data_IF_780902037153
#
_entry.id   IF_780902037153
#
_cell.length_a   1.000
_cell.length_b   1.000
_cell.length_c   1.000
_cell.angle_alpha   90.00
_cell.angle_beta   90.00
_cell.angle_gamma   90.00
#
_symmetry.space_group_name_H-M   'P 1'
#
loop_
_entity.id
_entity.type
_entity.pdbx_description
1 polymer ?
#
# COMPACT_ATOMS: atom_id res chain seq x y z
N UNK A 1 -14.72 -16.10 -24.60
CA UNK A 1 -14.23 -14.58 -24.21
C UNK A 1 -12.32 -14.55 -24.45
N UNK A 2 -12.30 -13.25 -25.11
CA UNK A 2 -11.11 -12.92 -24.83
C UNK A 2 -10.16 -12.17 -23.95
N UNK A 3 -9.00 -12.14 -22.75
CA UNK A 3 -9.02 -11.53 -21.68
C UNK A 3 -8.48 -9.99 -22.64
N UNK A 4 -9.04 -9.35 -21.85
CA UNK A 4 -8.98 -7.51 -21.85
C UNK A 4 -6.97 -8.04 -21.49
N UNK A 5 -6.59 -7.86 -22.14
CA UNK A 5 -4.89 -7.51 -21.79
C UNK A 5 -4.65 -6.28 -21.14
N UNK A 6 -5.22 -5.88 -20.26
CA UNK A 6 -4.53 -4.67 -19.30
C UNK A 6 -3.85 -5.04 -18.63
N UNK A 7 -2.23 -4.89 -19.06
CA UNK A 7 -0.90 -5.07 -18.57
C UNK A 7 -1.56 -4.82 -16.70
N UNK A 8 -0.84 -5.40 -15.51
CA UNK A 8 -1.14 -5.08 -14.22
C UNK A 8 -0.57 -3.62 -13.73
N UNK A 9 -1.07 -2.54 -12.94
CA UNK A 9 -0.92 -1.65 -12.68
C UNK A 9 0.29 -1.81 -12.32
N UNK A 10 1.37 -0.25 -12.52
CA UNK A 10 2.78 -1.31 -11.87
C UNK A 10 2.64 -0.79 -10.08
N UNK A 11 3.45 -1.40 -9.48
CA UNK A 11 3.75 -0.94 -7.97
C UNK A 11 4.90 0.20 -8.05
N UNK A 12 4.55 1.18 -7.63
CA UNK A 12 5.62 1.95 -7.17
C UNK A 12 5.78 2.20 -5.45
N UNK A 13 7.21 1.59 -4.97
CA UNK A 13 7.20 1.74 -3.77
C UNK A 13 7.65 3.15 -3.22
N UNK A 14 7.45 3.95 -2.41
CA UNK A 14 7.42 4.98 -1.82
C UNK A 14 8.70 4.69 -0.37
N UNK A 15 10.09 5.59 -1.09
CA UNK A 15 11.16 5.42 0.25
C UNK A 15 11.39 4.13 0.99
N UNK A 16 11.30 3.55 2.09
CA UNK A 16 11.82 2.38 2.58
C UNK A 16 10.44 1.34 2.71
N UNK A 17 9.60 1.82 2.17
CA UNK A 17 8.45 0.89 1.88
C UNK A 17 8.85 -0.48 1.52
N UNK A 18 9.22 -0.79 0.45
CA UNK A 18 9.64 -2.12 0.14
C UNK A 18 10.72 -2.43 1.10
N UNK A 19 11.95 -2.01 1.55
CA UNK A 19 12.85 -2.63 2.22
C UNK A 19 11.94 -3.06 3.78
N UNK A 20 11.05 -2.49 3.88
CA UNK A 20 10.16 -2.56 5.51
C UNK A 20 9.05 -3.92 5.23
N UNK A 21 8.32 -3.72 4.43
CA UNK A 21 7.68 -5.26 4.04
C UNK A 21 8.63 -6.50 3.78
N UNK A 22 9.62 -6.29 3.26
CA UNK A 22 10.62 -7.34 3.30
C UNK A 22 11.38 -7.98 4.18
N UNK A 23 11.33 -6.47 4.91
CA UNK A 23 11.65 -7.31 6.64
C UNK A 23 10.72 -8.22 7.69
N UNK A 24 9.73 -8.40 7.10
CA UNK A 24 8.55 -9.05 7.84
C UNK A 24 8.91 -10.87 7.61
N UNK A 25 8.31 -11.35 8.22
CA UNK A 25 8.08 -12.43 8.46
C UNK A 25 7.26 -13.09 6.81
N UNK A 26 8.67 -14.15 6.47
CA UNK A 26 7.82 -14.93 4.91
C UNK A 26 6.71 -14.72 4.63
N UNK A 27 5.98 -15.58 5.68
CA UNK A 27 4.92 -15.88 5.17
C UNK A 27 3.76 -14.41 4.88
N UNK A 28 4.04 -13.59 5.85
CA UNK A 28 3.21 -12.40 6.03
C UNK A 28 4.06 -11.25 4.79
N UNK A 29 4.75 -11.63 4.36
CA UNK A 29 5.39 -11.51 2.89
C UNK A 29 4.31 -11.82 1.51
N UNK A 30 4.69 -13.00 1.99
CA UNK A 30 3.77 -13.66 0.57
C UNK A 30 2.42 -12.86 0.45
N UNK A 31 1.63 -13.32 1.80
CA UNK A 31 0.22 -12.97 1.98
C UNK A 31 -0.27 -11.35 1.03
N UNK A 32 0.66 -10.15 2.09
CA UNK A 32 0.84 -9.02 1.66
C UNK A 32 1.43 -9.14 -0.64
N UNK A 33 2.24 -10.06 -0.73
CA UNK A 33 2.44 -10.06 -2.10
C UNK A 33 1.24 -10.30 -3.06
N UNK A 34 0.54 -11.17 -2.44
CA UNK A 34 -0.91 -11.90 -3.44
C UNK A 34 -1.92 -10.88 -3.00
N UNK A 35 -1.97 -10.42 -2.05
CA UNK A 35 -2.89 -8.82 -2.19
C UNK A 35 -2.63 -7.63 -2.97
N UNK A 36 -1.99 -7.47 -2.93
CA UNK A 36 -1.09 -6.38 -3.82
C UNK A 36 -1.05 -6.59 -5.19
N UNK A 37 -0.57 -8.08 -5.47
CA UNK A 37 -0.75 -8.37 -6.83
C UNK A 37 -2.64 -8.07 -7.52
N UNK A 38 -3.33 -8.41 -6.22
CA UNK A 38 -4.79 -8.34 -6.61
C UNK A 38 -5.16 -7.07 -7.22
N UNK A 39 -4.71 -5.80 -6.35
CA UNK A 39 -4.70 -4.43 -5.95
C UNK A 39 -4.29 -4.15 -7.52
N UNK A 40 -3.14 -5.11 -8.01
CA UNK A 40 -2.20 -4.21 -9.74
C UNK A 40 -3.29 -4.61 -10.87
N UNK A 41 -4.09 -5.73 -10.18
CA UNK A 41 -5.35 -6.36 -11.46
C UNK A 41 -6.72 -5.03 -11.61
N UNK A 42 -6.85 -4.26 -10.47
CA UNK A 42 -7.91 -3.42 -10.30
C UNK A 42 -8.90 -4.15 -8.88
N UNK A 43 -8.02 -5.07 -8.62
CA UNK A 43 -9.46 -6.08 -7.72
C UNK A 43 -9.29 -5.34 -6.42
N UNK A 44 -9.95 -5.43 -5.63
CA UNK A 44 -9.93 -5.35 -4.02
C UNK A 44 -9.68 -5.97 -3.29
N UNK A 45 -8.25 -6.90 -2.11
CA UNK A 45 -8.23 -7.84 -1.32
C UNK A 45 -9.54 -7.98 -0.41
N UNK A 46 -9.66 -9.04 0.27
CA UNK A 46 -11.10 -8.96 1.06
C UNK A 46 -9.91 -8.59 2.50
N UNK A 47 -9.31 -8.16 2.76
CA UNK A 47 -8.24 -8.17 3.64
C UNK A 47 -8.07 -6.52 4.01
N UNK A 48 -8.60 -5.84 2.52
CA UNK A 48 -8.56 -3.87 2.36
C UNK A 48 -9.57 -3.25 3.46
N UNK A 49 -8.76 -2.25 3.94
CA UNK A 49 -9.52 -1.34 5.03
C UNK A 49 -9.20 -0.25 4.36
N UNK A 50 -10.32 0.78 4.22
CA UNK A 50 -10.39 2.13 4.23
C UNK A 50 -8.78 2.79 5.38
N UNK A 51 -8.12 3.62 4.80
CA UNK A 51 -7.55 4.60 5.79
C UNK A 51 -8.40 5.47 6.16
N UNK A 52 -8.25 6.20 7.33
CA UNK A 52 -8.48 7.15 8.16
C UNK A 52 -7.92 7.79 8.00
N UNK A 53 -8.10 9.21 7.37
CA UNK A 53 -7.57 10.51 7.47
C UNK A 53 -7.09 11.55 6.44
N UNK A 54 -6.60 10.55 5.39
CA UNK A 54 -6.02 11.09 3.93
C UNK A 54 -7.03 11.16 3.31
N UNK A 55 -8.10 11.14 3.31
CA UNK A 55 -9.05 10.95 2.09
C UNK A 55 -9.29 9.44 1.10
N UNK A 56 -10.39 9.76 -0.05
CA UNK A 56 -10.66 8.59 -0.51
C UNK A 56 -9.79 7.81 -1.08
N UNK A 57 -9.32 6.74 -1.35
CA UNK A 57 -8.71 6.18 -2.37
C UNK A 57 -7.01 5.39 -1.92
N UNK A 58 -7.18 5.70 -0.49
CA UNK A 58 -5.90 5.33 0.55
C UNK A 58 -6.71 4.17 1.06
N UNK A 59 -6.00 3.07 1.30
CA UNK A 59 -6.00 1.70 2.27
C UNK A 59 -5.10 1.01 2.66
N UNK A 60 -5.65 0.08 3.62
CA UNK A 60 -4.64 -0.85 3.97
C UNK A 60 -4.54 -2.00 4.38
N UNK A 61 -3.42 -2.77 4.12
CA UNK A 61 -3.77 -4.63 3.97
C UNK A 61 -3.03 -4.92 5.45
N UNK A 62 -3.68 -5.61 5.95
CA UNK A 62 -3.70 -6.05 7.52
C UNK A 62 -3.40 -7.41 7.62
N UNK A 63 -2.21 -8.08 8.20
CA UNK A 63 -2.27 -9.49 8.53
C UNK A 63 -1.66 -9.28 10.42
N UNK A 64 -1.95 -10.52 10.66
CA UNK A 64 -1.86 -10.61 11.73
C UNK A 64 -0.71 -12.32 11.99
N UNK A 65 0.04 -12.40 13.00
CA UNK A 65 1.18 -13.69 13.32
C UNK A 65 1.27 -13.70 14.45
N UNK A 66 2.49 -14.86 15.15
CA UNK A 66 2.28 -14.86 16.07
C UNK A 66 3.29 -13.45 16.70
N UNK A 67 4.16 -13.24 15.70
CA UNK A 67 4.98 -12.32 16.12
C UNK A 67 3.87 -10.18 16.48
N UNK A 68 3.18 -10.41 15.46
CA UNK A 68 2.08 -8.85 15.95
C UNK A 68 1.30 -9.03 14.52
N UNK A 69 0.87 -7.34 14.73
CA UNK A 69 0.26 -7.26 13.03
C UNK A 69 0.48 -6.35 12.65
N UNK A 70 1.15 -6.62 11.35
CA UNK A 70 1.71 -6.01 10.24
C UNK A 70 0.95 -5.26 9.06
N UNK A 71 1.48 -3.84 8.67
CA UNK A 71 0.15 -3.28 8.24
C UNK A 71 0.76 -2.81 6.56
N UNK A 72 0.06 -2.80 5.54
CA UNK A 72 1.02 -2.00 4.23
C UNK A 72 0.30 -1.17 3.45
N UNK A 73 0.49 0.31 3.48
CA UNK A 73 -0.70 0.92 3.10
C UNK A 73 -0.33 1.51 1.74
N UNK A 74 -1.36 1.49 1.07
CA UNK A 74 -1.23 1.97 -0.64
C UNK A 74 -2.61 2.93 -0.76
N UNK A 75 -2.62 3.51 -1.62
CA UNK A 75 -3.10 4.35 -2.88
C UNK A 75 -2.97 4.12 -3.73
N UNK A 76 -4.62 3.76 -4.52
CA UNK A 76 -5.11 3.81 -5.65
C UNK A 76 -5.59 5.33 -6.29
N UNK A 77 -5.36 6.24 -5.78
CA UNK A 77 -5.75 7.63 -6.12
C UNK A 77 -5.30 7.69 -7.74
N UNK A 78 -3.94 6.97 -8.36
CA UNK A 78 -3.64 7.17 -9.39
C UNK A 78 -3.84 6.13 -10.72
N UNK A 79 -4.62 6.89 -11.45
CA UNK A 79 -4.77 5.69 -12.37
C UNK A 79 -3.94 4.80 -13.06
N UNK A 80 -2.93 5.11 -13.53
CA UNK A 80 -1.56 4.36 -14.11
C UNK A 80 -1.04 3.44 -12.75
N UNK A 81 -1.33 3.86 -11.89
CA UNK A 81 -0.14 2.95 -10.84
C UNK A 81 -0.80 2.97 -9.61
N UNK A 82 -0.02 1.78 -8.63
CA UNK A 82 -0.26 1.40 -7.38
C UNK A 82 0.74 1.91 -6.29
N UNK A 83 0.62 3.16 -5.28
CA UNK A 83 1.93 3.34 -4.96
C UNK A 83 1.67 3.16 -2.81
N UNK A 84 2.40 1.91 -2.78
CA UNK A 84 2.80 1.88 -1.45
C UNK A 84 3.52 2.82 -1.34
N UNK A 85 3.02 3.42 0.38
CA UNK A 85 3.28 4.33 0.80
C UNK A 85 3.90 3.63 2.45
N UNK A 86 3.76 2.87 3.09
CA UNK A 86 4.53 2.34 4.21
C UNK A 86 3.93 0.82 4.80
N UNK A 87 5.06 0.06 4.65
CA UNK A 87 5.11 -0.83 5.21
C UNK A 87 5.46 -1.21 7.04
N UNK A 88 4.49 -1.51 8.16
CA UNK A 88 5.10 -1.38 9.81
C UNK A 88 4.29 -2.38 10.09
N UNK A 89 4.93 -2.92 11.04
CA UNK A 89 4.27 -4.16 12.56
C UNK A 89 4.10 -2.86 13.19
N UNK A 90 2.34 -2.88 13.59
CA UNK A 90 2.19 -2.40 15.10
C UNK A 90 2.71 -2.95 16.25
N UNK A 91 3.36 -2.00 17.11
CA UNK A 91 4.20 -2.20 18.46
C UNK A 91 3.69 -2.63 19.14
N UNK A 92 1.79 -1.90 19.71
CA UNK A 92 0.88 -1.92 20.38
C UNK A 92 -0.17 -3.07 20.58
N UNK A 93 0.10 -4.13 20.91
CA UNK A 93 -1.22 -4.94 20.59
C UNK A 93 -2.77 -4.76 21.28
N UNK A 94 -2.93 -3.64 22.29
CA UNK A 94 -3.54 -2.88 22.66
C UNK A 94 -4.02 -1.28 22.39
N UNK A 95 -3.20 -0.59 21.82
CA UNK A 95 -3.29 0.76 20.89
C UNK A 95 -3.81 0.28 19.68
N UNK A 96 -5.55 0.77 19.76
CA UNK A 96 -6.65 0.74 18.68
C UNK A 96 -5.80 1.69 17.48
N UNK A 97 -5.49 2.77 17.84
CA UNK A 97 -5.03 3.89 16.94
C UNK A 97 -3.06 3.56 16.81
N UNK A 98 -3.45 3.69 15.64
CA UNK A 98 -2.06 3.63 14.33
C UNK A 98 -1.21 4.74 15.17
N UNK A 99 0.09 4.45 15.43
CA UNK A 99 1.30 5.70 16.14
C UNK A 99 0.99 6.88 15.03
N UNK A 100 1.34 7.96 15.97
CA UNK A 100 1.31 9.12 15.49
C UNK A 100 2.55 9.55 13.66
N UNK A 101 3.29 8.73 14.18
CA UNK A 101 4.74 8.83 13.40
C UNK A 101 4.63 8.20 12.68
N UNK A 102 3.81 7.16 11.91
CA UNK A 102 3.33 6.27 10.95
C UNK A 102 2.57 7.13 9.99
N UNK A 103 1.23 7.88 11.20
CA UNK A 103 0.26 8.40 10.36
C UNK A 103 1.02 9.55 9.10
N UNK A 104 1.83 10.44 9.77
CA UNK A 104 2.55 11.63 9.96
C UNK A 104 3.35 10.93 8.14
N UNK A 105 3.70 10.01 8.16
CA UNK A 105 4.60 9.33 7.16
C UNK A 105 4.08 8.75 6.12
N UNK A 106 2.44 8.38 6.40
CA UNK A 106 1.93 8.11 5.03
C UNK A 106 1.85 8.76 4.12
N UNK A 107 1.28 10.60 5.52
CA UNK A 107 0.68 11.52 4.91
C UNK A 107 1.84 12.61 3.94
N UNK A 108 3.24 12.35 4.40
CA UNK A 108 4.54 12.80 3.38
C UNK A 108 4.80 11.74 2.58
N UNK A 109 4.45 10.67 2.70
CA UNK A 109 4.84 9.93 1.45
C UNK A 109 3.84 9.92 0.24
N UNK A 110 2.61 10.01 0.80
CA UNK A 110 0.93 10.18 -0.18
C UNK A 110 1.69 11.44 -1.47
N UNK A 111 2.30 12.92 -0.26
CA UNK A 111 2.52 13.74 -1.48
C UNK A 111 3.70 13.65 -2.45
N UNK A 112 4.56 12.64 -1.68
CA UNK A 112 5.53 12.27 -2.60
C UNK A 112 5.42 11.67 -3.74
N UNK A 113 4.05 10.28 -3.35
CA UNK A 113 3.97 9.40 -4.49
C UNK A 113 3.06 10.57 -6.04
N UNK A 114 2.61 11.04 -5.54
CA UNK A 114 1.59 12.33 -6.05
C UNK A 114 2.92 13.31 -7.24
N UNK A 115 3.81 13.36 -6.61
CA UNK A 115 4.69 13.91 -7.11
C UNK A 115 5.73 13.61 -8.06
N UNK A 116 5.87 11.75 -7.78
CA UNK A 116 6.58 11.41 -8.51
C UNK A 116 5.24 10.65 -9.76
N UNK A 117 3.97 10.74 -10.05
CA UNK A 117 2.95 10.42 -10.33
C UNK A 117 2.70 11.37 -11.78
N UNK A 118 2.79 12.82 -11.27
CA UNK A 118 3.36 13.31 -11.85
C UNK A 118 4.28 13.75 -12.89
N UNK A 119 4.95 13.26 -12.39
CA UNK A 119 6.36 13.84 -13.63
C UNK A 119 6.81 12.51 -14.28
N UNK A 120 6.03 10.77 -14.05
CA UNK A 120 6.49 9.80 -14.48
C UNK A 120 4.92 9.60 -15.69
N UNK A 121 3.87 10.31 -15.07
CA UNK A 121 2.79 10.19 -15.92
C UNK A 121 1.78 11.42 -16.47
N UNK A 122 2.26 12.40 -16.24
CA UNK A 122 1.65 13.91 -16.06
C UNK A 122 1.93 14.68 -17.45
N UNK A 123 3.08 14.03 -17.83
CA UNK A 123 2.94 14.39 -19.30
C UNK A 123 2.13 13.79 -20.30
N UNK A 124 1.00 14.26 -20.86
CA UNK A 124 0.33 13.50 -21.85
C UNK A 124 1.05 14.13 -23.38
N UNK A 125 0.70 13.38 -24.41
CA UNK A 125 1.43 13.83 -25.72
C UNK A 125 0.06 15.30 -26.10
#
# INVERSE_FOLDING_TARGET
>A
MKPSTSADKPLHWVGSSKKDLLGFPEATVDDFGYALGLVQMGGTPPTAKRWKGEGPGVFELVEDDRGGTYRVVYTVRFEKAVYVLHCFQKKSPSGIRTAQTDVDLIHERLKTAQTDYEARYGKKD
#
